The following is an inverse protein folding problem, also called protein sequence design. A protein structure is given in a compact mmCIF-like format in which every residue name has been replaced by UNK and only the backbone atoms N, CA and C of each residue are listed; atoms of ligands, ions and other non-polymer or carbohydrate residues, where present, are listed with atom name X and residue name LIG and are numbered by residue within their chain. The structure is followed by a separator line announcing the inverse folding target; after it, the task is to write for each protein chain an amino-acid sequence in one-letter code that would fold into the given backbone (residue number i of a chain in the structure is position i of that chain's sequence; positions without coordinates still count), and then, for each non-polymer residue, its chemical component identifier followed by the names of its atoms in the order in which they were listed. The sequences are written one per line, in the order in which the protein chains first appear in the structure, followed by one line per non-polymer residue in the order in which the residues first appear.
data_IF_396477454495
#
_entry.id   IF_396477454495
#
_cell.length_a   1.000
_cell.length_b   1.000
_cell.length_c   1.000
_cell.angle_alpha   90.00
_cell.angle_beta   90.00
_cell.angle_gamma   90.00
#
_symmetry.space_group_name_H-M   'P 1'
#
loop_
_entity.id
_entity.type
_entity.pdbx_description
1 polymer ?
#
# COMPACT_ATOMS: atom_id res chain seq x y z
N UNK A 1 6.95 -18.21 -16.76
CA UNK A 1 6.07 -17.54 -15.93
C UNK A 1 5.12 -17.54 -18.05
N UNK A 2 3.89 -17.88 -17.77
CA UNK A 2 3.05 -17.88 -19.10
C UNK A 2 1.82 -16.82 -18.70
N UNK A 3 1.06 -16.15 -20.14
CA UNK A 3 0.62 -15.32 -19.80
C UNK A 3 -0.25 -15.30 -21.23
N UNK A 4 -1.39 -16.23 -21.41
CA UNK A 4 -1.80 -16.91 -22.63
C UNK A 4 -0.80 -17.67 -23.50
N UNK A 5 -0.33 -16.49 -24.34
CA UNK A 5 0.37 -16.79 -25.41
C UNK A 5 1.87 -16.39 -25.10
N UNK A 6 1.98 -15.41 -24.34
CA UNK A 6 2.90 -15.19 -23.96
C UNK A 6 4.26 -15.97 -22.93
N UNK A 7 5.04 -16.35 -23.09
CA UNK A 7 5.92 -17.03 -22.48
C UNK A 7 7.31 -16.17 -21.70
N UNK A 8 7.77 -15.61 -20.77
CA UNK A 8 8.88 -15.76 -19.70
C UNK A 8 9.47 -16.19 -18.80
N UNK A 9 10.89 -16.28 -18.81
CA UNK A 9 12.01 -16.79 -18.01
C UNK A 9 13.03 -16.17 -17.43
N UNK A 10 12.71 -16.47 -16.02
CA UNK A 10 14.32 -16.11 -15.04
C UNK A 10 15.28 -16.54 -14.86
N UNK A 11 16.38 -16.53 -15.23
CA UNK A 11 17.38 -17.56 -15.13
C UNK A 11 18.83 -16.48 -14.78
N UNK A 12 20.14 -17.92 -14.21
CA UNK A 12 21.02 -17.16 -13.38
C UNK A 12 21.68 -16.63 -15.40
N UNK A 13 22.72 -15.73 -15.43
CA UNK A 13 23.21 -14.59 -16.48
C UNK A 13 23.93 -16.26 -17.05
N UNK A 14 24.43 -17.02 -16.36
CA UNK A 14 25.40 -18.14 -17.07
C UNK A 14 24.41 -19.33 -17.64
N UNK A 15 23.03 -19.33 -17.04
CA UNK A 15 22.61 -20.71 -18.02
C UNK A 15 21.15 -19.90 -19.04
N UNK A 16 21.46 -18.69 -19.07
CA UNK A 16 20.16 -17.93 -19.89
C UNK A 16 19.85 -17.78 -20.81
N UNK A 17 20.81 -17.95 -21.80
CA UNK A 17 21.04 -18.29 -23.46
C UNK A 17 20.46 -20.06 -22.97
N UNK A 18 21.15 -21.05 -22.64
CA UNK A 18 21.12 -22.29 -22.33
C UNK A 18 19.56 -22.58 -22.21
N UNK A 19 18.73 -22.16 -21.38
CA UNK A 19 17.30 -22.25 -20.93
C UNK A 19 16.33 -21.45 -22.04
N UNK A 20 17.26 -20.55 -22.77
CA UNK A 20 15.88 -19.91 -23.72
C UNK A 20 16.49 -20.73 -25.24
N UNK A 21 17.37 -21.52 -25.37
CA UNK A 21 17.71 -22.40 -26.53
C UNK A 21 17.07 -23.61 -26.12
N UNK A 22 16.63 -24.02 -24.97
CA UNK A 22 15.92 -24.90 -24.76
C UNK A 22 13.97 -24.94 -24.31
N UNK A 23 14.29 -24.19 -24.34
CA UNK A 23 12.40 -23.53 -24.38
C UNK A 23 12.19 -23.10 -25.60
N UNK A 24 13.01 -22.60 -26.80
CA UNK A 24 12.78 -22.59 -28.13
C UNK A 24 12.28 -24.52 -28.78
N UNK A 25 13.51 -24.98 -28.36
CA UNK A 25 13.71 -26.32 -28.86
C UNK A 25 12.24 -27.17 -28.30
N UNK A 26 12.00 -27.29 -27.31
CA UNK A 26 10.70 -27.65 -26.68
C UNK A 26 9.31 -26.83 -27.53
N UNK A 27 9.41 -25.67 -27.97
CA UNK A 27 8.32 -25.31 -28.85
C UNK A 27 8.49 -26.02 -30.02
N UNK A 28 9.28 -26.17 -30.84
CA UNK A 28 9.56 -26.90 -32.02
C UNK A 28 9.22 -28.23 -32.08
N UNK A 29 9.37 -29.33 -30.52
CA UNK A 29 9.23 -30.49 -30.50
C UNK A 29 7.37 -30.62 -30.19
N UNK A 30 6.93 -29.62 -29.92
CA UNK A 30 5.71 -29.60 -29.26
C UNK A 30 4.72 -29.01 -30.61
N UNK A 31 5.18 -28.52 -31.72
CA UNK A 31 4.79 -27.83 -32.85
C UNK A 31 3.71 -26.34 -32.44
N UNK A 32 4.71 -25.51 -31.52
CA UNK A 32 4.21 -24.59 -31.47
C UNK A 32 4.81 -23.54 -32.15
N UNK A 33 3.71 -22.67 -32.70
CA UNK A 33 4.20 -21.51 -33.62
C UNK A 33 4.94 -20.54 -32.99
N UNK A 34 6.30 -20.30 -32.82
CA UNK A 34 6.64 -18.70 -32.11
C UNK A 34 6.84 -17.77 -33.29
N UNK A 35 6.39 -16.44 -32.79
CA UNK A 35 6.35 -15.11 -33.27
C UNK A 35 8.36 -14.59 -33.29
N UNK A 36 9.01 -15.06 -34.26
CA UNK A 36 9.89 -14.39 -35.05
C UNK A 36 10.45 -13.05 -34.33
N UNK A 37 9.20 -12.03 -34.60
CA UNK A 37 9.12 -10.47 -34.47
C UNK A 37 9.12 -10.40 -33.30
N UNK A 38 8.54 -11.42 -32.06
CA UNK A 38 8.02 -11.08 -30.74
C UNK A 38 9.33 -11.81 -29.92
N UNK A 39 10.23 -12.11 -30.33
CA UNK A 39 11.42 -13.31 -29.73
C UNK A 39 12.50 -12.38 -29.21
N UNK A 40 12.69 -12.70 -27.94
CA UNK A 40 13.35 -11.15 -27.18
C UNK A 40 14.54 -12.26 -26.00
N UNK A 41 15.79 -12.28 -26.93
CA UNK A 41 16.89 -12.94 -26.52
C UNK A 41 17.26 -12.68 -24.92
N UNK A 42 17.71 -13.47 -24.02
CA UNK A 42 17.87 -12.95 -22.80
C UNK A 42 18.41 -12.13 -22.73
N UNK A 43 18.60 -10.99 -21.55
CA UNK A 43 18.73 -9.31 -21.03
C UNK A 43 17.96 -9.12 -19.44
N UNK A 44 19.60 -8.27 -19.02
CA UNK A 44 18.93 -7.77 -17.76
C UNK A 44 17.69 -7.21 -17.74
N UNK A 45 17.15 -6.66 -18.80
CA UNK A 45 16.21 -5.54 -19.04
C UNK A 45 15.07 -6.19 -20.06
N UNK A 46 13.57 -5.87 -19.80
CA UNK A 46 13.00 -6.79 -20.77
C UNK A 46 11.57 -6.38 -20.78
N UNK A 47 10.79 -5.96 -21.60
CA UNK A 47 9.89 -5.41 -21.29
C UNK A 47 8.55 -7.01 -22.09
N UNK A 48 7.91 -7.10 -20.40
CA UNK A 48 6.78 -8.60 -20.57
C UNK A 48 6.01 -7.91 -20.34
N UNK A 49 4.51 -8.20 -21.28
CA UNK A 49 3.21 -8.02 -20.78
C UNK A 49 2.84 -5.71 -20.50
N UNK A 50 3.77 -5.21 -21.26
CA UNK A 50 4.07 -3.68 -21.16
C UNK A 50 4.25 -3.11 -19.94
N UNK A 51 5.16 -4.24 -18.59
CA UNK A 51 6.06 -3.54 -18.35
C UNK A 51 7.31 -4.28 -17.94
N UNK A 52 8.10 -3.02 -17.53
CA UNK A 52 9.52 -3.18 -18.15
C UNK A 52 10.10 -3.97 -16.75
N UNK A 53 10.73 -4.86 -16.83
CA UNK A 53 11.57 -5.50 -15.47
C UNK A 53 12.83 -5.19 -15.72
N UNK A 54 14.02 -4.63 -15.08
CA UNK A 54 15.39 -4.99 -14.78
C UNK A 54 15.62 -5.60 -13.40
N UNK A 55 16.33 -6.99 -13.88
CA UNK A 55 17.31 -7.89 -13.03
C UNK A 55 18.06 -7.00 -12.42
N UNK A 56 18.80 -6.38 -12.87
CA UNK A 56 20.12 -5.46 -12.07
C UNK A 56 19.70 -4.52 -11.30
N UNK A 57 19.43 -3.39 -11.40
CA UNK A 57 18.38 -2.62 -10.94
C UNK A 57 16.94 -3.47 -9.98
N UNK A 58 17.08 -4.30 -9.61
CA UNK A 58 15.68 -4.97 -9.01
C UNK A 58 14.17 -4.64 -9.56
N UNK A 59 13.79 -3.46 -10.30
CA UNK A 59 12.58 -3.07 -10.43
C UNK A 59 11.73 -3.39 -11.77
N UNK A 60 10.82 -2.81 -11.52
CA UNK A 60 9.40 -2.61 -12.26
C UNK A 60 9.21 -1.19 -12.81
N UNK A 61 8.93 -1.48 -14.14
CA UNK A 61 8.73 0.27 -14.65
C UNK A 61 7.45 -0.07 -15.80
N UNK A 62 6.03 1.33 -15.40
CA UNK A 62 5.22 1.11 -16.46
C UNK A 62 6.36 2.06 -17.51
N UNK A 63 5.34 1.48 -18.57
CA UNK A 63 6.31 2.03 -20.16
C UNK A 63 5.81 3.69 -19.80
N UNK A 64 6.67 4.72 -19.94
CA UNK A 64 6.13 6.03 -20.44
C UNK A 64 5.69 6.75 -20.87
N UNK A 65 5.28 6.02 -22.22
CA UNK A 65 4.45 6.39 -23.21
C UNK A 65 2.55 6.20 -22.68
N UNK A 66 2.77 4.67 -21.76
CA UNK A 66 1.12 4.77 -21.36
C UNK A 66 1.16 5.61 -19.75
N UNK A 67 2.08 6.09 -19.10
CA UNK A 67 2.10 7.09 -18.49
C UNK A 67 1.30 8.04 -18.66
N UNK A 68 2.28 9.14 -19.88
CA UNK A 68 2.06 10.44 -20.36
C UNK A 68 0.23 10.20 -20.74
N UNK A 69 0.07 8.92 -21.26
CA UNK A 69 -1.70 8.74 -21.72
C UNK A 69 -2.77 8.95 -20.83
N UNK A 70 -2.32 8.49 -19.35
CA UNK A 70 -3.06 8.31 -18.37
C UNK A 70 -2.97 9.79 -17.35
N UNK A 71 -2.14 10.28 -17.64
CA UNK A 71 -2.04 11.89 -16.87
C UNK A 71 -2.65 13.19 -17.58
N UNK A 72 -2.68 12.58 -19.33
CA UNK A 72 -4.09 13.11 -20.09
C UNK A 72 -5.28 13.13 -19.56
N UNK A 73 -5.39 11.51 -19.73
CA UNK A 73 -6.40 11.36 -19.71
C UNK A 73 -7.64 11.19 -18.30
N UNK A 74 -7.02 11.43 -17.52
CA UNK A 74 -7.48 11.56 -15.84
C UNK A 74 -8.27 12.55 -15.33
N UNK A 75 -7.66 13.89 -15.92
CA UNK A 75 -8.17 15.25 -15.89
C UNK A 75 -10.02 15.49 -16.49
N UNK A 76 -10.08 14.77 -17.37
CA UNK A 76 -10.95 14.43 -18.24
C UNK A 76 -11.97 13.55 -17.52
N UNK A 77 -11.50 12.71 -16.92
CA UNK A 77 -12.18 11.42 -16.31
C UNK A 77 -12.75 11.96 -14.66
N UNK A 78 -11.87 13.50 -14.23
CA UNK A 78 -12.61 13.90 -12.93
C UNK A 78 -13.49 15.32 -13.04
N UNK A 79 -13.35 15.46 -14.79
CA UNK A 79 -14.20 16.85 -15.15
C UNK A 79 -15.62 15.85 -15.63
N UNK A 80 -15.63 14.78 -15.84
CA UNK A 80 -16.88 13.74 -16.74
C UNK A 80 -18.35 13.64 -15.69
N UNK A 81 -19.20 13.94 -16.02
CA UNK A 81 -20.81 13.46 -15.36
C UNK A 81 -20.98 12.06 -15.28
N UNK A 82 -20.90 11.47 -16.69
CA UNK A 82 -21.53 10.23 -16.84
C UNK A 82 -20.73 9.58 -17.93
N UNK A 83 -20.97 8.34 -17.29
CA UNK A 83 -20.38 7.29 -18.01
C UNK A 83 -20.72 6.08 -18.46
N UNK A 84 -20.48 5.36 -19.60
CA UNK A 84 -20.72 3.90 -19.53
C UNK A 84 -20.13 2.79 -18.91
N UNK A 85 -20.57 1.83 -18.87
CA UNK A 85 -19.83 0.80 -18.31
C UNK A 85 -18.33 0.70 -18.61
N UNK A 86 -18.17 0.41 -20.20
CA UNK A 86 -17.58 -0.09 -21.18
C UNK A 86 -15.99 0.75 -20.74
N UNK A 87 -16.82 2.41 -20.96
CA UNK A 87 -16.00 3.16 -20.42
C UNK A 87 -15.04 3.40 -18.87
N UNK A 88 -15.53 3.02 -18.09
CA UNK A 88 -15.62 2.38 -16.74
C UNK A 88 -14.10 1.44 -17.03
N UNK A 89 -14.98 0.32 -17.31
CA UNK A 89 -13.89 -0.84 -17.00
C UNK A 89 -12.50 -0.73 -18.13
N UNK A 90 -12.20 -0.26 -19.03
CA UNK A 90 -11.13 0.32 -19.55
C UNK A 90 -10.35 1.52 -18.72
N UNK A 91 -11.03 2.38 -17.83
CA UNK A 91 -10.12 2.83 -17.01
C UNK A 91 -9.56 2.15 -15.61
N UNK A 92 -10.31 1.21 -15.53
CA UNK A 92 -10.33 0.73 -14.16
C UNK A 92 -9.04 -0.36 -14.91
N UNK A 93 -9.08 -0.91 -15.62
CA UNK A 93 -8.30 -1.71 -16.42
C UNK A 93 -6.77 -1.05 -16.65
N UNK A 94 -6.96 0.20 -17.22
CA UNK A 94 -5.43 0.16 -17.47
C UNK A 94 -5.01 0.92 -15.89
N UNK A 95 -5.77 1.70 -15.04
CA UNK A 95 -5.29 2.18 -13.36
C UNK A 95 -4.89 0.46 -12.68
N UNK A 96 -5.49 -0.35 -13.22
CA UNK A 96 -5.29 -1.66 -12.75
C UNK A 96 -4.22 -2.03 -12.66
N UNK A 97 -3.61 -2.12 -14.28
CA UNK A 97 -2.46 -2.01 -14.81
C UNK A 97 -1.42 -1.44 -14.36
N UNK A 98 -1.50 -0.36 -14.49
CA UNK A 98 -0.18 0.54 -13.22
C UNK A 98 -0.18 0.36 -12.02
N UNK A 99 -1.51 0.29 -11.24
CA UNK A 99 -1.55 -0.13 -9.92
C UNK A 99 -0.84 -1.56 -9.70
N UNK A 100 -0.11 -2.54 -10.73
CA UNK A 100 0.80 -3.80 -10.58
C UNK A 100 1.77 -3.18 -9.80
N UNK A 101 2.69 -2.31 -10.21
CA UNK A 101 3.63 -1.13 -10.15
C UNK A 101 3.67 -0.56 -8.95
N UNK A 102 2.37 -0.05 -8.62
CA UNK A 102 2.07 1.61 -7.82
C UNK A 102 1.57 0.29 -6.67
N UNK A 103 1.45 -0.40 -5.71
CA UNK A 103 1.29 -1.76 -4.86
C UNK A 103 0.35 -0.77 -3.87
N UNK A 104 0.15 0.47 -3.26
CA UNK A 104 -0.60 1.48 -2.41
C UNK A 104 -1.72 1.73 -2.92
N UNK A 105 -1.49 2.10 -4.65
CA UNK A 105 -2.78 2.49 -5.29
C UNK A 105 -3.83 1.80 -5.63
N UNK A 106 -3.55 0.56 -5.42
CA UNK A 106 -5.11 -0.46 -5.19
C UNK A 106 -5.95 -0.12 -4.38
N UNK A 107 -5.92 0.65 -3.45
CA UNK A 107 -6.80 1.08 -2.15
C UNK A 107 -7.59 1.93 -3.14
N UNK A 108 -7.09 3.20 -4.04
CA UNK A 108 -7.95 3.99 -5.02
C UNK A 108 -8.43 3.06 -6.17
N UNK A 109 -9.00 2.08 -6.42
CA UNK A 109 -9.41 1.25 -7.59
C UNK A 109 -10.71 0.66 -6.43
N UNK A 110 -11.01 0.57 -5.49
CA UNK A 110 -11.97 0.20 -4.48
C UNK A 110 -13.47 0.26 -5.29
N UNK A 111 -13.71 1.85 -4.96
CA UNK A 111 -15.03 2.67 -5.24
C UNK A 111 -15.13 2.25 -6.72
N UNK A 112 -14.20 2.43 -7.16
CA UNK A 112 -14.38 2.48 -8.97
C UNK A 112 -14.93 1.06 -9.11
N UNK A 113 -13.99 0.12 -8.75
CA UNK A 113 -14.95 -1.16 -8.90
C UNK A 113 -16.02 -1.22 -8.41
N UNK A 114 -16.35 -0.98 -7.50
CA UNK A 114 -18.04 -1.74 -6.63
C UNK A 114 -19.04 -0.34 -7.51
N UNK A 115 -18.53 0.40 -8.04
CA UNK A 115 -19.43 1.47 -9.18
C UNK A 115 -19.64 0.71 -10.01
N UNK A 116 -18.72 -0.20 -10.57
CA UNK A 116 -18.48 -0.70 -12.38
C UNK A 116 -19.58 -1.80 -11.98
N UNK A 117 -19.46 -2.42 -10.58
CA UNK A 117 -20.31 -3.67 -10.29
C UNK A 117 -22.12 -3.00 -10.31
N UNK A 118 -22.18 -2.23 -10.13
CA UNK A 118 -23.96 -1.84 -9.81
C UNK A 118 -24.30 -1.04 -11.21
N UNK A 119 -23.28 -0.96 -12.06
CA UNK A 119 -23.56 -0.17 -13.45
C UNK A 119 -24.41 -1.01 -14.34
N UNK A 120 -25.39 -0.61 -15.14
CA UNK A 120 -26.31 -1.72 -16.32
C UNK A 120 -25.01 -1.73 -17.17
N UNK A 121 -25.63 -2.88 -18.25
CA UNK A 121 -24.84 -3.08 -19.35
C UNK A 121 -24.73 -2.28 -19.94
N UNK A 122 -26.24 -1.45 -20.71
CA UNK A 122 -26.37 -0.50 -21.41
C UNK A 122 -26.64 0.89 -21.19
N UNK A 123 -26.40 1.79 -21.48
CA UNK A 123 -26.02 3.49 -21.28
C UNK A 123 -25.20 3.85 -20.35
N UNK A 124 -25.16 5.25 -20.37
CA UNK A 124 -24.56 5.84 -19.52
C UNK A 124 -25.20 6.49 -18.42
N UNK A 125 -24.70 6.21 -16.87
CA UNK A 125 -25.11 6.22 -15.46
C UNK A 125 -24.18 7.50 -15.04
N UNK A 126 -24.71 8.59 -13.88
CA UNK A 126 -23.83 9.71 -13.66
C UNK A 126 -22.69 9.16 -12.37
N UNK A 127 -21.55 9.48 -12.97
CA UNK A 127 -20.46 9.00 -11.83
C UNK A 127 -20.49 9.49 -10.34
N UNK A 128 -20.61 8.56 -9.53
CA UNK A 128 -20.78 9.09 -8.09
C UNK A 128 -19.31 9.84 -7.72
N UNK A 129 -20.00 10.40 -6.29
CA UNK A 129 -18.76 11.68 -5.84
C UNK A 129 -17.44 10.47 -5.09
N UNK A 130 -17.90 9.27 -4.59
CA UNK A 130 -16.89 8.39 -4.04
C UNK A 130 -15.99 8.12 -5.56
N UNK A 131 -17.02 7.43 -6.59
CA UNK A 131 -15.75 7.31 -7.68
C UNK A 131 -14.94 8.59 -8.16
N UNK A 132 -14.97 9.85 -8.14
CA UNK A 132 -14.68 11.23 -8.34
C UNK A 132 -13.14 11.21 -7.48
N UNK A 133 -13.36 10.98 -6.28
CA UNK A 133 -12.62 11.01 -5.55
C UNK A 133 -11.29 9.91 -5.36
N UNK A 134 -11.75 9.20 -5.72
CA UNK A 134 -10.72 7.45 -6.32
C UNK A 134 -10.17 8.64 -7.71
N UNK A 135 -10.29 8.81 -8.42
CA UNK A 135 -10.51 9.39 -9.79
C UNK A 135 -9.27 10.54 -9.30
N UNK A 136 -9.69 11.24 -8.24
CA UNK A 136 -8.50 12.74 -7.82
C UNK A 136 -7.47 12.26 -7.36
N UNK A 137 -7.28 11.21 -6.28
CA UNK A 137 -6.15 11.02 -5.77
C UNK A 137 -4.96 9.94 -7.28
N UNK A 138 -5.41 9.42 -8.51
CA UNK A 138 -5.12 9.76 -9.19
C UNK A 138 -4.52 10.17 -9.91
N UNK A 139 -5.30 11.68 -10.10
CA UNK A 139 -4.69 12.66 -10.54
C UNK A 139 -3.32 13.59 -9.86
N UNK A 140 -3.56 13.57 -8.67
CA UNK A 140 -2.88 13.89 -8.23
C UNK A 140 -1.74 13.78 -7.86
N UNK A 141 -1.41 12.02 -7.90
CA UNK A 141 -0.39 11.15 -7.49
C UNK A 141 0.68 10.81 -8.95
N UNK A 142 -0.14 10.54 -10.07
CA UNK A 142 0.78 10.34 -11.58
C UNK A 142 2.24 11.65 -11.50
N UNK A 143 1.94 13.17 -11.57
CA UNK A 143 2.89 14.12 -11.06
C UNK A 143 3.98 13.53 -10.64
N UNK A 144 3.62 12.99 -9.67
CA UNK A 144 4.86 12.83 -8.43
C UNK A 144 5.51 11.44 -8.79
N UNK A 145 4.87 10.64 -9.31
CA UNK A 145 5.47 8.86 -9.72
C UNK A 145 6.27 9.12 -11.07
N UNK A 146 7.63 8.96 -10.39
CA UNK A 146 8.37 8.32 -11.73
C UNK A 146 8.34 7.12 -12.33
N UNK A 147 7.56 6.04 -12.03
CA UNK A 147 7.25 5.23 -13.47
C UNK A 147 7.94 4.04 -12.86
N UNK A 148 9.07 3.92 -11.81
CA UNK A 148 9.45 2.98 -11.03
C UNK A 148 9.01 2.35 -9.87
N UNK A 149 9.22 0.80 -9.83
CA UNK A 149 8.83 0.37 -8.18
C UNK A 149 10.06 -0.64 -8.14
N UNK A 150 10.56 -1.20 -6.84
CA UNK A 150 11.33 -2.25 -6.65
C UNK A 150 10.50 -3.24 -6.70
N UNK A 151 11.14 -4.43 -7.60
CA UNK A 151 10.55 -5.95 -7.81
C UNK A 151 10.27 -6.49 -5.77
N UNK A 152 9.29 -6.68 -5.76
CA UNK A 152 8.99 -7.21 -4.43
C UNK A 152 9.76 -8.60 -4.07
N UNK A 153 10.12 -8.32 -2.92
CA UNK A 153 11.08 -9.95 -2.61
C UNK A 153 10.35 -10.53 -1.41
N UNK A 154 10.22 -12.09 -1.85
CA UNK A 154 8.74 -12.80 -1.13
C UNK A 154 9.05 -12.67 0.36
N UNK A 155 10.43 -12.92 0.60
CA UNK A 155 10.77 -13.45 2.01
C UNK A 155 10.82 -11.60 2.72
N UNK A 156 10.44 -11.35 3.74
CA UNK A 156 10.14 -10.53 4.56
C UNK A 156 11.96 -10.86 5.59
N UNK A 157 12.86 -10.58 5.34
CA UNK A 157 13.97 -10.24 6.05
C UNK A 157 13.28 -10.51 7.71
N UNK A 158 14.12 -11.09 8.44
CA UNK A 158 13.97 -10.74 10.11
C UNK A 158 14.55 -9.07 10.16
N UNK A 159 13.87 -7.73 10.09
CA UNK A 159 14.59 -6.79 9.77
C UNK A 159 13.96 -5.66 10.81
N UNK A 160 15.17 -4.95 10.85
CA UNK A 160 15.74 -4.01 11.81
C UNK A 160 15.00 -2.76 12.57
N UNK A 161 13.70 -2.91 11.69
CA UNK A 161 12.65 -2.05 12.11
C UNK A 161 11.52 -2.34 12.17
N UNK A 162 11.40 -2.52 13.45
CA UNK A 162 10.06 -2.88 14.27
C UNK A 162 9.13 -1.93 15.41
N UNK A 163 8.25 -1.70 14.84
CA UNK A 163 7.00 -0.30 15.67
C UNK A 163 6.20 -1.25 15.60
N UNK A 164 6.30 -1.04 17.11
CA UNK A 164 4.27 -1.42 17.52
C UNK A 164 3.25 -0.58 18.06
N UNK A 165 2.29 -0.67 17.68
CA UNK A 165 1.35 0.22 18.02
C UNK A 165 0.14 -0.41 18.84
N UNK A 166 -0.81 0.07 19.59
CA UNK A 166 -2.03 -0.18 20.45
C UNK A 166 -3.02 0.89 20.66
N UNK A 167 -3.96 0.94 20.86
CA UNK A 167 -5.44 1.42 20.89
C UNK A 167 -6.27 1.34 21.92
N UNK A 168 -6.69 2.07 23.19
CA UNK A 168 -7.60 1.83 23.95
C UNK A 168 -8.58 2.35 23.63
N UNK A 169 -9.84 2.49 24.22
CA UNK A 169 -11.13 3.51 23.32
C UNK A 169 -10.71 5.00 23.41
N UNK A 170 -10.06 5.63 24.50
CA UNK A 170 -9.77 7.02 24.58
C UNK A 170 -8.42 7.43 23.87
N UNK A 171 -7.39 6.18 23.49
CA UNK A 171 -6.20 7.18 23.25
C UNK A 171 -5.70 6.20 22.55
N UNK A 172 -4.36 6.26 21.93
CA UNK A 172 -3.42 5.31 21.51
C UNK A 172 -1.54 5.79 21.90
N UNK A 173 -1.10 4.51 21.30
CA UNK A 173 0.02 4.79 21.63
C UNK A 173 1.32 3.38 20.97
N UNK A 174 2.70 4.31 20.74
CA UNK A 174 3.21 2.86 18.99
C UNK A 174 4.53 3.72 20.06
N UNK A 175 5.40 2.06 19.52
CA UNK A 175 6.99 2.23 20.04
C UNK A 175 7.66 1.85 18.69
N UNK A 176 8.83 2.56 18.64
CA UNK A 176 9.77 2.47 17.62
C UNK A 176 10.83 1.56 18.28
N UNK A 177 11.40 0.02 17.91
CA UNK A 177 12.17 0.14 18.59
C UNK A 177 13.46 0.10 17.93
N UNK A 178 13.84 0.61 16.91
CA UNK A 178 14.98 0.83 16.19
C UNK A 178 15.27 2.35 16.67
N UNK A 179 13.97 3.33 16.81
CA UNK A 179 15.20 4.84 17.20
C UNK A 179 15.21 4.72 18.92
N UNK A 180 14.25 4.22 19.27
CA UNK A 180 13.72 4.28 21.32
C UNK A 180 12.82 5.35 20.96
N UNK A 181 12.37 6.29 19.83
CA UNK A 181 10.88 6.72 20.06
C UNK A 181 9.56 6.31 20.10
N UNK A 182 9.22 6.59 20.95
CA UNK A 182 7.65 6.56 21.29
C UNK A 182 6.49 7.48 21.42
N UNK A 183 5.17 7.79 21.35
CA UNK A 183 4.25 8.26 21.12
C UNK A 183 3.12 7.73 21.90
N UNK A 184 2.02 8.68 22.62
CA UNK A 184 1.21 8.66 23.08
C UNK A 184 0.52 9.80 22.82
N UNK A 185 -1.00 9.35 23.03
CA UNK A 185 -2.41 10.35 22.79
C UNK A 185 -3.42 10.42 22.82
N UNK A 186 -3.86 11.39 23.61
CA UNK A 186 -5.61 11.01 23.56
C UNK A 186 -6.11 11.48 22.19
N UNK A 187 -7.30 10.81 21.84
CA UNK A 187 -7.93 10.74 20.79
C UNK A 187 -8.47 12.10 20.98
N UNK A 188 -8.84 13.03 19.78
CA UNK A 188 -9.32 14.03 19.62
C UNK A 188 -10.57 13.98 19.68
N UNK A 189 -11.80 14.76 19.92
CA UNK A 189 -13.02 14.88 20.36
C UNK A 189 -13.66 14.54 19.29
N UNK A 190 -13.41 14.90 18.01
CA UNK A 190 -14.08 14.62 16.72
C UNK A 190 -13.87 12.76 16.50
N UNK A 191 -13.23 12.04 16.86
CA UNK A 191 -12.88 10.95 17.29
C UNK A 191 -13.48 10.33 18.21
N UNK A 192 -13.68 10.66 19.28
CA UNK A 192 -14.17 10.39 20.63
C UNK A 192 -15.57 10.18 20.39
N UNK A 193 -16.57 11.15 19.89
CA UNK A 193 -17.72 11.67 19.33
C UNK A 193 -18.15 10.36 18.05
N UNK A 194 -17.53 10.32 17.02
CA UNK A 194 -17.68 9.71 16.62
C UNK A 194 -17.98 7.91 16.72
N UNK A 195 -18.01 7.97 18.23
CA UNK A 195 -18.39 6.02 17.95
C UNK A 195 -17.60 5.12 17.23
N UNK A 196 -16.02 5.13 17.31
CA UNK A 196 -15.11 4.48 16.74
C UNK A 196 -14.93 3.29 17.29
N UNK A 197 -15.21 1.92 16.47
CA UNK A 197 -14.69 0.60 17.45
C UNK A 197 -13.40 0.54 17.62
N UNK A 198 -13.15 -0.64 18.48
CA UNK A 198 -11.61 -0.53 18.61
C UNK A 198 -10.89 -1.23 17.67
N UNK A 199 -11.63 -1.59 16.82
CA UNK A 199 -10.88 -2.30 15.59
C UNK A 199 -10.69 -0.74 14.76
N UNK A 200 -11.50 -0.09 14.39
CA UNK A 200 -10.70 1.14 13.77
C UNK A 200 -9.79 2.06 14.55
N UNK A 201 -9.91 2.16 15.85
CA UNK A 201 -8.76 2.56 16.84
C UNK A 201 -7.63 2.81 16.45
N UNK A 202 -7.93 1.18 16.45
CA UNK A 202 -6.56 0.10 16.19
C UNK A 202 -5.62 0.78 15.32
N UNK A 203 -6.54 0.42 13.98
CA UNK A 203 -5.76 1.13 12.22
C UNK A 203 -5.56 2.46 12.34
N UNK A 204 -5.79 3.20 13.13
CA UNK A 204 -6.02 4.70 12.98
C UNK A 204 -4.40 5.00 14.29
N UNK A 205 -4.22 3.89 14.99
CA UNK A 205 -2.98 3.89 15.89
C UNK A 205 -1.47 3.72 14.84
N UNK A 206 -2.09 2.46 13.83
CA UNK A 206 -0.77 2.31 12.61
C UNK A 206 -0.64 3.77 11.95
N UNK A 207 -1.99 4.40 11.98
CA UNK A 207 -1.88 5.43 10.88
C UNK A 207 -0.86 6.96 11.38
N UNK A 208 -0.98 6.92 12.64
CA UNK A 208 -0.59 7.84 13.38
C UNK A 208 0.98 7.56 13.77
N UNK A 209 1.22 6.37 13.73
CA UNK A 209 2.86 5.97 13.93
C UNK A 209 3.38 6.17 12.38
N UNK A 210 2.61 5.98 11.49
CA UNK A 210 3.44 6.05 10.17
C UNK A 210 3.21 7.24 9.71
N UNK A 211 2.56 8.39 10.14
CA UNK A 211 2.60 9.54 9.95
C UNK A 211 3.88 10.57 10.68
N UNK A 212 3.90 9.70 11.70
CA UNK A 212 5.15 10.20 12.98
C UNK A 212 6.42 9.88 12.15
N UNK A 213 6.32 8.60 11.28
CA UNK A 213 8.04 7.99 11.28
C UNK A 213 7.98 8.69 9.71
N UNK A 214 6.87 8.60 8.56
CA UNK A 214 7.07 8.07 7.55
C UNK A 214 8.24 8.54 6.64
N UNK A 215 9.00 10.08 7.51
CA UNK A 215 10.01 11.01 6.65
C UNK A 215 11.21 9.77 7.17
N UNK A 216 11.30 8.78 8.08
CA UNK A 216 12.54 7.98 8.52
C UNK A 216 12.46 6.62 8.33
N UNK A 217 11.19 6.44 7.51
CA UNK A 217 10.85 4.82 6.71
C UNK A 217 11.07 5.64 4.73
N UNK A 218 11.68 6.31 4.58
CA UNK A 218 11.78 6.15 3.11
C UNK A 218 12.22 5.31 2.51
N UNK A 219 11.77 4.56 1.82
CA UNK A 219 12.76 3.51 0.64
C UNK A 219 12.52 2.17 1.60
N UNK A 220 12.01 2.27 2.80
CA UNK A 220 11.94 1.01 3.16
C UNK A 220 11.61 0.35 3.01
N UNK A 221 11.66 -1.08 3.76
CA UNK A 221 10.50 -2.25 4.21
C UNK A 221 10.71 -2.41 5.95
N UNK A 222 9.43 -2.29 6.94
CA UNK A 222 9.44 -2.65 7.84
C UNK A 222 7.67 -3.23 8.00
N UNK A 223 7.64 -3.86 9.85
CA UNK A 223 7.09 -4.28 10.38
C UNK A 223 6.29 -4.03 11.61
N UNK A 224 4.96 -3.58 11.71
CA UNK A 224 4.07 -3.32 12.66
C UNK A 224 3.75 -4.10 12.74
N UNK A 225 4.34 -4.68 14.68
CA UNK A 225 2.95 -5.58 15.30
C UNK A 225 1.85 -4.45 16.04
N UNK A 226 0.73 -5.10 15.69
CA UNK A 226 -0.23 -5.13 16.47
C UNK A 226 -1.20 -6.33 16.79
N UNK A 227 -1.78 -6.18 17.97
CA UNK A 227 -3.01 -7.57 18.72
C UNK A 227 -3.99 -7.11 18.33
N UNK A 228 -4.51 -6.78 17.39
CA UNK A 228 -6.03 -6.56 16.32
C UNK A 228 -5.79 -7.50 15.28
N UNK A 229 -6.27 -8.55 15.32
CA UNK A 229 -6.92 -9.12 14.15
C UNK A 229 -7.20 -8.40 12.72
N UNK A 230 -8.26 -7.90 12.88
CA UNK A 230 -8.77 -7.23 12.14
C UNK A 230 -8.44 -5.90 11.40
N UNK A 231 -7.03 -5.01 12.00
CA UNK A 231 -6.79 -4.22 11.78
C UNK A 231 -5.73 -5.06 10.44
N UNK A 232 -4.62 -5.75 11.36
CA UNK A 232 -3.72 -6.52 10.74
C UNK A 232 -4.92 -7.20 9.45
N UNK A 233 -5.70 -7.82 8.91
CA UNK A 233 -6.42 -8.60 8.19
C UNK A 233 -6.79 -6.94 7.34
N UNK A 234 -6.81 -5.95 7.66
CA UNK A 234 -7.32 -4.54 7.33
C UNK A 234 -6.35 -3.97 5.62
N UNK A 235 -5.10 -3.91 6.72
CA UNK A 235 -3.96 -3.82 6.04
C UNK A 235 -3.18 -4.55 5.45
N UNK A 236 -3.27 -6.16 5.09
CA UNK A 236 -2.70 -7.26 4.87
C UNK A 236 -3.33 -6.89 3.53
N UNK A 237 -4.64 -7.24 3.28
CA UNK A 237 -5.54 -7.43 2.41
C UNK A 237 -5.72 -6.03 1.49
N UNK A 238 -5.46 -4.73 2.20
CA UNK A 238 -6.26 -4.19 1.33
C UNK A 238 -7.18 -3.59 0.64
N UNK A 239 -8.14 -4.12 1.72
CA UNK A 239 -10.13 -4.42 1.17
C UNK A 239 -10.32 -4.25 2.62
N UNK A 240 -11.53 -3.51 2.72
CA UNK A 240 -12.48 -3.74 3.50
C UNK A 240 -13.82 -2.33 3.45
N UNK A 241 -14.34 -2.78 4.25
CA UNK A 241 -16.04 -1.99 3.69
C UNK A 241 -15.98 -1.18 4.99
N UNK A 242 -15.94 -1.05 5.74
CA UNK A 242 -15.89 0.25 6.82
C UNK A 242 -15.43 0.76 6.34
N UNK A 243 -16.11 2.47 6.48
CA UNK A 243 -16.02 3.41 6.46
C UNK A 243 -14.62 4.22 7.08
N UNK A 244 -14.73 4.01 7.95
CA UNK A 244 -13.33 4.60 9.01
C UNK A 244 -12.27 3.71 8.78
N UNK A 245 -12.00 2.53 8.59
CA UNK A 245 -11.01 1.79 8.19
C UNK A 245 -11.12 1.86 6.76
N UNK A 246 -11.19 2.34 5.68
CA UNK A 246 -11.39 2.72 4.58
C UNK A 246 -10.49 4.08 4.21
N UNK A 247 -10.41 4.59 5.36
CA UNK A 247 -10.08 6.28 4.92
C UNK A 247 -8.54 5.78 6.42
N UNK A 248 -8.60 5.45 7.13
CA UNK A 248 -7.00 4.85 7.36
C UNK A 248 -6.44 4.32 6.30
N UNK A 249 -6.22 3.23 5.84
CA UNK A 249 -5.96 3.13 4.25
C UNK A 249 -5.88 3.51 3.37
N UNK A 250 -6.56 4.64 3.26
CA UNK A 250 -6.10 5.45 2.17
C UNK A 250 -4.91 6.35 2.63
N UNK A 251 -5.03 6.96 3.90
CA UNK A 251 -3.66 8.13 4.48
C UNK A 251 -2.78 6.86 4.62
N UNK A 252 -2.80 5.68 4.97
CA UNK A 252 -1.55 5.06 5.06
C UNK A 252 -1.58 4.85 3.76
N UNK A 253 -1.94 4.54 3.08
CA UNK A 253 -1.53 3.92 1.02
C UNK A 253 -0.85 5.41 0.64
N UNK A 254 -1.41 6.38 0.77
CA UNK A 254 -0.89 8.06 0.02
C UNK A 254 0.48 7.90 0.88
N UNK A 255 0.09 7.79 2.12
CA UNK A 255 1.93 7.57 2.87
C UNK A 255 2.57 6.74 1.85
N UNK A 256 2.53 5.51 2.10
CA UNK A 256 3.23 5.01 1.12
C UNK A 256 3.68 5.01 0.01
N UNK A 257 3.36 5.37 -0.76
CA UNK A 257 3.24 6.06 -2.29
C UNK A 257 4.09 6.89 -2.50
N UNK A 258 3.70 7.86 -1.22
CA UNK A 258 5.05 9.65 -1.33
C UNK A 258 6.71 9.29 -0.52
N UNK A 259 6.25 8.08 0.16
CA UNK A 259 7.30 7.75 0.85
C UNK A 259 7.98 6.58 0.74
N UNK A 260 7.82 5.90 -0.17
CA UNK A 260 7.91 4.51 -1.13
C UNK A 260 8.28 3.72 0.35
N UNK A 261 7.43 3.44 0.98
CA UNK A 261 7.76 2.67 2.03
C UNK A 261 6.87 1.05 2.28
N UNK A 262 6.92 0.34 2.10
CA UNK A 262 6.39 -0.78 2.48
C UNK A 262 6.29 -1.30 3.94
N UNK A 263 5.29 -1.65 4.42
CA UNK A 263 4.82 -2.25 5.56
C UNK A 263 3.92 -3.34 5.47
N UNK A 264 4.42 -4.46 6.49
CA UNK A 264 3.48 -5.93 6.83
C UNK A 264 3.29 -5.51 7.95
N UNK A 265 2.19 -5.56 8.45
CA UNK A 265 1.30 -6.17 9.83
C UNK A 265 1.71 -6.97 10.09
N UNK A 266 2.00 -7.42 11.75
CA UNK A 266 2.26 -8.93 12.10
C UNK A 266 1.08 -8.54 12.95
N UNK A 267 0.37 -9.84 13.58
CA UNK A 267 -0.69 -10.32 14.30
C UNK A 267 0.96 -10.25 15.95
N UNK A 268 0.22 -10.29 16.77
CA UNK A 268 0.97 -10.24 17.97
C UNK A 268 0.70 -10.29 19.10
N UNK A 269 0.63 -11.36 20.49
CA UNK A 269 -0.33 -11.52 21.31
C UNK A 269 -0.62 -10.53 22.06
N UNK A 270 -1.03 -10.18 22.70
CA UNK A 270 -1.53 -8.84 23.65
C UNK A 270 -0.85 -8.45 25.09
N UNK A 271 0.00 -9.96 25.43
CA UNK A 271 0.88 -10.04 26.49
C UNK A 271 1.79 -9.63 25.73
N UNK A 272 2.69 -9.60 24.72
CA UNK A 272 3.35 -9.33 24.27
C UNK A 272 3.83 -7.77 23.87
N UNK A 273 2.79 -6.99 23.82
CA UNK A 273 2.66 -5.97 23.02
C UNK A 273 2.80 -4.74 23.91
N UNK A 274 3.31 -5.08 25.12
CA UNK A 274 3.14 -4.19 26.35
C UNK A 274 3.46 -2.84 26.44
N UNK A 275 4.25 -2.38 25.95
CA UNK A 275 4.96 -1.03 25.60
C UNK A 275 3.76 -0.53 25.03
N UNK A 276 3.22 -0.36 23.71
CA UNK A 276 2.29 0.32 23.20
C UNK A 276 1.09 -0.15 24.53
N UNK A 277 0.55 -0.89 24.53
CA UNK A 277 -0.43 -0.89 25.97
C UNK A 277 -0.31 -0.40 26.42
N UNK A 278 0.62 0.29 27.85
CA UNK A 278 1.13 1.09 28.38
C UNK A 278 0.86 2.17 27.86
N UNK A 279 1.52 3.07 26.81
CA UNK A 279 1.73 4.08 25.48
C UNK A 279 0.09 4.58 25.33
N UNK A 280 -0.85 3.28 25.17
CA UNK A 280 -2.18 3.82 24.80
C UNK A 280 -3.07 4.49 25.80
N UNK A 281 -2.59 3.69 26.48
CA UNK A 281 -3.37 4.24 28.56
C UNK A 281 -2.81 5.01 29.82
N UNK A 282 -1.44 5.97 28.59
CA UNK A 282 -0.68 6.92 29.26
C UNK A 282 -1.78 7.76 29.92
N UNK A 283 -2.40 8.50 29.87
CA UNK A 283 -3.24 9.35 30.14
C UNK A 283 -4.65 9.08 31.48
N UNK A 284 -4.74 7.43 31.73
CA UNK A 284 -5.86 6.56 32.55
C UNK A 284 -5.20 6.81 33.80
N UNK A 285 -3.94 6.34 33.90
CA UNK A 285 -3.14 6.75 35.55
C UNK A 285 -1.76 6.40 35.82
N UNK A 286 -1.08 6.57 36.70
CA UNK A 286 0.47 6.68 36.88
C UNK A 286 0.77 5.63 36.79
N UNK A 287 0.49 4.28 36.80
CA UNK A 287 0.92 3.39 36.79
C UNK A 287 1.28 2.99 36.20
N UNK A 288 0.22 3.04 34.75
CA UNK A 288 0.79 2.78 33.14
C UNK A 288 2.14 3.53 33.13
N UNK A 289 2.17 4.65 33.39
CA UNK A 289 3.71 5.42 32.96
C UNK A 289 4.65 5.04 34.13
N UNK A 290 4.58 5.03 35.56
CA UNK A 290 5.65 3.97 36.06
C UNK A 290 6.26 2.88 35.93
N UNK A 291 5.12 1.99 35.12
CA UNK A 291 5.80 0.80 34.12
C UNK A 291 6.52 0.96 33.25
N UNK A 292 6.30 1.52 32.27
CA UNK A 292 6.68 1.94 30.92
C UNK A 292 8.16 2.50 31.17
N UNK A 293 8.47 3.34 32.25
CA UNK A 293 9.96 3.67 32.49
C UNK A 293 10.58 2.95 33.04
N UNK A 294 9.72 1.89 33.87
CA UNK A 294 10.17 0.91 35.02
C UNK A 294 10.99 -0.13 33.32
N UNK A 295 10.13 -0.86 32.55
CA UNK A 295 10.50 -1.34 31.63
C UNK A 295 11.55 -0.84 30.56
N UNK A 296 11.68 0.47 30.36
CA UNK A 296 12.08 1.30 29.17
C UNK A 296 13.88 1.57 29.76
N UNK A 297 14.14 1.55 31.38
CA UNK A 297 14.69 2.01 32.30
C UNK A 297 16.65 2.59 31.64
N UNK A 298 16.55 0.79 30.52
CA UNK A 298 17.97 0.46 30.39
C UNK A 298 17.73 0.92 28.59
N UNK A 299 17.01 1.41 28.18
CA UNK A 299 16.59 1.81 26.54
C UNK A 299 17.03 3.66 26.48
N UNK A 300 17.67 3.98 25.35
CA UNK A 300 17.35 4.99 25.26
C UNK A 300 16.02 5.34 24.15
N UNK A 301 15.45 6.19 25.22
CA UNK A 301 13.90 6.34 24.69
C UNK A 301 13.71 8.12 24.61
N UNK A 302 12.82 8.53 23.78
CA UNK A 302 12.81 9.74 23.77
C UNK A 302 11.29 10.16 23.06
N UNK A 303 10.24 10.74 23.24
CA UNK A 303 8.71 10.74 23.41
C UNK A 303 8.46 12.07 21.72
N UNK A 304 7.75 11.57 20.94
CA UNK A 304 7.50 12.59 20.19
C UNK A 304 6.52 13.19 20.46
N UNK A 305 6.29 14.29 20.51
CA UNK A 305 4.92 14.78 20.49
C UNK A 305 3.52 14.29 19.02
N UNK A 306 2.60 14.43 19.34
CA UNK A 306 1.48 14.46 18.81
C UNK A 306 0.67 15.59 18.63
N UNK A 307 0.13 15.67 17.18
CA UNK A 307 -0.58 17.07 17.51
C UNK A 307 -2.00 16.68 17.02
N UNK A 308 -3.18 17.29 17.04
CA UNK A 308 -4.08 17.06 16.50
C UNK A 308 -4.77 16.66 15.35
N UNK A 309 -3.76 17.65 14.69
CA UNK A 309 -3.57 17.64 13.30
C UNK A 309 -2.82 16.19 12.16
N UNK A 310 -2.72 15.20 13.70
CA UNK A 310 -1.75 14.06 13.25
C UNK A 310 -3.22 12.83 13.04
N UNK A 311 -4.13 13.29 13.70
CA UNK A 311 -5.33 12.62 13.39
C UNK A 311 -5.96 12.98 12.10
N UNK A 312 -5.65 13.68 11.57
CA UNK A 312 -6.76 14.54 10.41
C UNK A 312 -5.86 13.35 9.11
N UNK A 313 -7.27 13.60 8.02
CA UNK A 313 -6.65 12.77 7.08
C UNK A 313 -6.41 13.99 5.75
N UNK A 314 -5.48 13.42 4.88
CA UNK A 314 -4.91 14.21 4.12
C UNK A 314 -5.42 13.88 2.54
N UNK A 315 -6.27 15.65 2.60
CA UNK A 315 -7.01 15.57 1.02
C UNK A 315 -8.16 15.28 1.27
N UNK A 316 -9.01 15.09 0.28
CA UNK A 316 -10.47 15.23 -0.10
C UNK A 316 -11.07 13.80 -0.57
N UNK A 317 -9.76 12.86 -0.32
CA UNK A 317 -10.00 11.51 -1.15
C UNK A 317 -10.20 10.78 -0.31
N UNK A 318 -11.01 10.96 1.26
CA UNK A 318 -11.50 10.51 2.19
C UNK A 318 -12.43 10.64 2.42
#
# INVERSE_FOLDING_TARGET
MVYLDDFAGVELSEVGQLAFDELGRTFVELGVIESEDKKCPPNTRMLFIGVWFDSWKFTMEVDPAKLLKLEKELPDWLARQKASRKEVEQLIGFLGFVAKCVRPARVFLARMLDELRSMPLQGKVTLSPDFKQDVYWWVHFMPNYNGVSVIPRPHWSTVNSIIATDACLSGCGGFNFLSGEYFHAVFPSHIQHAEWSINELELLAIMVALKIWSAQLKAERFKIHCDNTTAVAAMNLSRVRNKNLQACMREISYLAAISEFEVLVVHVEGTSNILPDLLSRWHLGQSHRDRFEMLTQDMSTSEVYVSTDTFSFTGEWI
#
